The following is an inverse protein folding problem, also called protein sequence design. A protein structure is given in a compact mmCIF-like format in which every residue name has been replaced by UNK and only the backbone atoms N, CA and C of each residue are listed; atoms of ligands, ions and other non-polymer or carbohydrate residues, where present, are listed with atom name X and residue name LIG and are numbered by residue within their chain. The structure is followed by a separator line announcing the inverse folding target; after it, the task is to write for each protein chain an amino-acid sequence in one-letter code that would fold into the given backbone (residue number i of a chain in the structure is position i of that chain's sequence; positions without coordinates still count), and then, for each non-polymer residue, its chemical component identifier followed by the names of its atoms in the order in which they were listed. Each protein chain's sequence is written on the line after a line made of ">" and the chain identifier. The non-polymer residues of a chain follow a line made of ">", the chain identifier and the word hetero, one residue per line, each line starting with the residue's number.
data_IF_983404363986
#
_entry.id   IF_983404363986
#
_cell.length_a   1.000
_cell.length_b   1.000
_cell.length_c   1.000
_cell.angle_alpha   90.00
_cell.angle_beta   90.00
_cell.angle_gamma   90.00
#
_symmetry.space_group_name_H-M   'P 1'
#
loop_
_entity.id
_entity.type
_entity.pdbx_description
1 polymer ?
#
# COMPACT_ATOMS: atom_id res chain seq x y z
N UNK A 1 25.54 -1.19 14.97
CA UNK A 1 25.37 -2.64 15.44
C UNK A 1 24.03 -2.74 14.79
N UNK A 2 23.83 -4.21 14.16
CA UNK A 2 22.55 -5.03 13.56
C UNK A 2 21.37 -5.24 14.81
N UNK A 3 20.00 -4.48 15.08
CA UNK A 3 18.93 -4.64 15.86
C UNK A 3 19.16 -6.60 16.23
N UNK A 4 18.77 -7.21 17.13
CA UNK A 4 19.05 -8.21 17.51
C UNK A 4 17.43 -9.01 16.78
N UNK A 5 17.70 -10.15 16.60
CA UNK A 5 16.72 -10.79 16.01
C UNK A 5 15.55 -11.29 16.93
N UNK A 6 15.93 -11.32 17.85
CA UNK A 6 15.06 -11.44 19.46
C UNK A 6 13.94 -9.97 19.49
N UNK A 7 14.32 -9.26 18.53
CA UNK A 7 14.23 -7.74 19.23
C UNK A 7 13.31 -7.38 17.58
N UNK A 8 13.48 -7.79 16.63
CA UNK A 8 12.58 -7.93 15.26
C UNK A 8 12.06 -8.99 15.39
N UNK A 9 11.92 -10.32 16.40
CA UNK A 9 10.33 -10.92 16.42
C UNK A 9 9.56 -10.94 17.06
N UNK A 10 10.05 -10.10 18.28
CA UNK A 10 8.83 -9.38 19.03
C UNK A 10 8.42 -8.37 18.54
N UNK A 11 8.78 -7.46 17.90
CA UNK A 11 7.93 -6.05 17.65
C UNK A 11 7.49 -6.55 16.56
N UNK A 12 8.13 -7.50 15.56
CA UNK A 12 6.38 -8.21 14.29
C UNK A 12 5.74 -8.94 15.09
N UNK A 13 5.61 -9.54 15.93
CA UNK A 13 4.85 -10.33 17.05
C UNK A 13 3.75 -9.50 17.48
N UNK A 14 4.19 -8.22 18.12
CA UNK A 14 3.59 -7.66 18.66
C UNK A 14 2.69 -6.58 17.55
N UNK A 15 3.34 -6.22 16.59
CA UNK A 15 2.52 -5.43 15.42
C UNK A 15 1.01 -6.82 14.80
N UNK A 16 1.87 -7.92 14.55
CA UNK A 16 0.73 -8.95 14.29
C UNK A 16 -0.48 -9.29 15.02
N UNK A 17 -0.11 -9.48 16.55
CA UNK A 17 -1.34 -9.12 17.19
C UNK A 17 -2.37 -8.08 17.40
N UNK A 18 -1.04 -6.79 17.41
CA UNK A 18 -2.23 -5.65 17.48
C UNK A 18 -2.93 -5.87 15.79
N UNK A 19 -2.68 -5.98 14.95
CA UNK A 19 -3.60 -6.07 13.74
C UNK A 19 -4.74 -7.35 14.16
N UNK A 20 -3.86 -8.42 14.25
CA UNK A 20 -5.44 -9.23 14.41
C UNK A 20 -6.79 -8.78 15.42
N UNK A 21 -5.87 -8.61 16.90
CA UNK A 21 -6.67 -8.20 17.77
C UNK A 21 -7.88 -6.19 17.55
N UNK A 22 -7.16 -5.91 16.42
CA UNK A 22 -7.47 -4.66 16.74
C UNK A 22 -7.26 -3.45 17.89
N UNK A 23 -6.24 -3.63 18.18
CA UNK A 23 -5.18 -2.44 19.25
C UNK A 23 -4.24 -1.63 18.92
N UNK A 24 -3.84 -0.68 19.19
CA UNK A 24 -2.48 -0.05 19.29
C UNK A 24 -1.87 -0.18 19.96
N UNK A 25 -0.41 0.00 19.42
CA UNK A 25 1.29 -0.41 20.26
C UNK A 25 2.01 0.90 20.05
N UNK A 26 3.04 0.89 21.12
CA UNK A 26 3.86 1.78 20.90
C UNK A 26 4.57 2.28 19.21
N UNK A 27 4.99 3.35 19.20
CA UNK A 27 5.53 3.38 18.11
C UNK A 27 7.09 2.43 18.14
N UNK A 28 7.62 1.85 16.78
CA UNK A 28 8.68 0.98 16.72
C UNK A 28 10.16 2.22 17.25
N UNK A 29 10.14 3.16 16.42
CA UNK A 29 11.47 4.30 16.36
C UNK A 29 12.10 4.33 17.77
N UNK A 30 11.59 4.48 18.55
CA UNK A 30 12.14 4.25 20.16
C UNK A 30 13.25 3.25 20.39
N UNK A 31 12.66 2.46 19.85
CA UNK A 31 13.14 0.89 19.96
C UNK A 31 14.57 0.32 18.93
N UNK A 32 14.68 1.51 18.26
CA UNK A 32 15.70 0.89 16.39
C UNK A 32 16.56 2.24 16.83
N UNK A 33 17.80 1.85 16.42
CA UNK A 33 18.23 2.90 15.77
C UNK A 33 18.21 4.25 15.08
N UNK A 34 18.21 5.00 15.27
CA UNK A 34 17.88 6.20 14.14
C UNK A 34 17.90 6.15 12.38
N UNK A 35 16.94 6.38 12.33
CA UNK A 35 16.78 5.35 10.86
C UNK A 35 17.36 4.28 10.07
N UNK A 36 17.13 3.45 11.12
CA UNK A 36 17.16 1.61 10.63
C UNK A 36 16.78 1.24 9.82
N UNK A 37 16.65 1.84 8.72
CA UNK A 37 15.22 1.10 7.47
C UNK A 37 15.08 -0.76 7.58
N UNK A 38 16.80 -1.01 7.56
CA UNK A 38 17.05 -2.36 7.48
C UNK A 38 16.53 -3.23 8.40
N UNK A 39 16.15 -2.63 9.91
CA UNK A 39 15.83 -3.20 11.23
C UNK A 39 14.38 -3.11 10.74
N UNK A 40 13.38 -2.39 10.36
CA UNK A 40 12.51 -1.80 10.09
C UNK A 40 11.50 -3.02 8.89
N UNK A 41 12.68 -2.72 7.84
CA UNK A 41 12.22 -3.66 6.77
C UNK A 41 12.25 -5.70 7.54
N UNK A 42 13.17 -5.84 8.05
CA UNK A 42 13.24 -6.81 9.00
C UNK A 42 12.22 -7.36 9.91
N UNK A 43 11.62 -6.25 10.38
CA UNK A 43 10.37 -6.85 11.14
C UNK A 43 9.14 -6.86 10.27
N UNK A 44 9.28 -5.90 8.98
CA UNK A 44 8.38 -5.96 7.96
C UNK A 44 7.64 -7.59 7.84
N UNK A 45 8.92 -7.77 7.20
CA UNK A 45 9.00 -9.35 6.45
C UNK A 45 9.00 -10.17 7.60
N UNK A 46 9.54 -10.32 9.15
CA UNK A 46 9.28 -11.22 9.90
C UNK A 46 7.01 -11.40 10.33
N UNK A 47 7.00 -9.81 10.12
CA UNK A 47 5.32 -9.47 10.09
C UNK A 47 4.51 -9.96 9.12
N UNK A 48 5.19 -10.36 8.44
CA UNK A 48 4.26 -11.04 6.66
C UNK A 48 4.99 -12.46 6.48
N UNK A 49 5.21 -12.75 7.56
CA UNK A 49 6.37 -14.35 7.60
C UNK A 49 5.36 -15.11 8.99
N UNK A 50 4.73 -14.19 9.77
CA UNK A 50 4.06 -14.24 10.91
C UNK A 50 2.67 -14.90 10.61
N UNK A 51 1.84 -14.05 9.15
CA UNK A 51 0.79 -13.98 8.71
C UNK A 51 0.42 -15.14 8.07
N UNK A 52 1.77 -15.23 7.28
CA UNK A 52 1.95 -16.57 6.04
C UNK A 52 1.28 -17.86 6.92
N UNK A 53 2.55 -18.04 8.12
CA UNK A 53 2.48 -19.30 8.69
C UNK A 53 1.35 -19.42 9.86
N UNK A 54 0.39 -18.33 10.43
CA UNK A 54 -0.19 -18.35 11.45
C UNK A 54 -1.71 -18.34 10.48
N UNK A 55 -1.84 -18.14 10.02
CA UNK A 55 -3.36 -17.73 9.27
C UNK A 55 -3.09 -17.93 7.40
N UNK A 56 -2.18 -18.88 7.52
CA UNK A 56 -1.97 -19.66 6.33
C UNK A 56 -2.54 -18.76 4.50
N UNK A 57 -2.13 -17.44 5.01
CA UNK A 57 -1.98 -16.44 3.78
C UNK A 57 -1.28 -16.28 2.80
N UNK A 58 -1.42 -15.62 1.50
CA UNK A 58 -0.34 -15.96 0.11
C UNK A 58 -0.02 -14.62 0.07
N UNK A 59 0.93 -14.39 -0.43
CA UNK A 59 1.36 -13.01 -0.78
C UNK A 59 0.83 -12.92 -2.03
N UNK A 60 0.49 -11.95 -2.40
CA UNK A 60 -0.16 -11.63 -3.79
C UNK A 60 0.35 -10.08 -4.49
N UNK A 61 0.67 -9.60 -3.78
CA UNK A 61 1.22 -8.52 -4.37
C UNK A 61 1.76 -7.58 -3.19
N UNK A 62 2.74 -6.02 -3.99
CA UNK A 62 2.88 -5.42 -3.09
C UNK A 62 2.70 -3.75 -2.92
N UNK A 63 2.54 -2.95 -1.86
CA UNK A 63 2.01 -1.82 -2.38
C UNK A 63 3.37 -0.59 -2.29
N UNK A 64 3.20 0.40 -2.92
CA UNK A 64 4.44 1.48 -2.73
C UNK A 64 4.07 2.81 -2.43
N UNK A 65 4.32 3.26 -1.15
CA UNK A 65 3.98 4.07 -0.10
C UNK A 65 4.81 5.32 -0.30
N UNK A 66 4.44 6.91 0.17
CA UNK A 66 4.94 7.55 -0.07
C UNK A 66 5.51 8.30 -1.16
N UNK A 67 5.05 7.92 -2.41
CA UNK A 67 5.34 8.15 -4.16
C UNK A 67 4.80 10.10 -4.00
N UNK A 68 4.32 10.52 -3.32
CA UNK A 68 4.01 11.81 -3.47
C UNK A 68 5.37 12.66 -2.67
N UNK A 69 5.36 13.43 -3.78
CA UNK A 69 6.57 14.64 -2.75
C UNK A 69 5.75 15.66 -1.77
N UNK A 70 4.81 15.93 -2.24
CA UNK A 70 4.02 16.84 -1.58
C UNK A 70 3.73 16.20 0.08
N UNK A 71 3.29 15.10 0.02
CA UNK A 71 3.31 14.22 0.81
C UNK A 71 4.27 14.31 2.13
N UNK A 72 5.40 13.12 1.40
CA UNK A 72 6.67 13.22 1.68
C UNK A 72 7.28 14.54 2.83
N UNK A 73 6.98 15.85 1.94
CA UNK A 73 7.67 17.33 2.38
C UNK A 73 6.51 17.50 3.54
N UNK A 74 5.02 16.77 4.06
CA UNK A 74 4.29 17.37 5.15
C UNK A 74 4.52 15.71 6.57
N UNK A 75 5.18 14.99 5.78
CA UNK A 75 5.07 13.99 7.00
C UNK A 75 6.32 14.05 7.34
N UNK A 76 7.37 14.77 6.42
CA UNK A 76 8.96 15.13 6.77
C UNK A 76 9.74 13.41 6.73
N UNK A 77 9.33 13.23 5.79
CA UNK A 77 9.95 11.82 4.78
C UNK A 77 10.50 11.76 3.44
N UNK A 78 11.31 11.11 2.88
CA UNK A 78 12.35 11.75 1.61
C UNK A 78 12.45 10.77 0.90
N UNK A 79 11.73 9.10 1.48
CA UNK A 79 11.85 8.38 0.62
C UNK A 79 10.87 7.24 0.45
N UNK A 80 10.55 6.48 -0.54
CA UNK A 80 9.23 5.72 -0.68
C UNK A 80 9.75 4.55 -0.02
N UNK A 81 8.35 3.73 0.86
CA UNK A 81 8.43 2.81 1.41
C UNK A 81 7.70 1.69 0.83
N UNK A 82 7.54 0.54 0.98
CA UNK A 82 6.62 -0.82 0.51
C UNK A 82 6.04 -1.54 1.41
N UNK A 83 4.88 -2.13 1.48
CA UNK A 83 4.23 -3.57 2.00
C UNK A 83 3.77 -4.21 1.59
N UNK A 84 3.70 -5.54 2.10
CA UNK A 84 2.89 -6.80 1.23
C UNK A 84 1.80 -6.75 1.38
N UNK A 85 0.99 -7.25 0.43
CA UNK A 85 -0.61 -7.80 -0.07
C UNK A 85 -0.22 -9.20 0.00
N UNK A 86 -1.70 -9.67 0.94
CA UNK A 86 -1.75 -11.01 1.30
C UNK A 86 -3.16 -10.76 0.50
N UNK A 87 -3.43 -12.23 0.01
CA UNK A 87 -4.82 -12.76 -0.95
C UNK A 87 -6.38 -12.09 -0.14
N UNK A 88 -6.38 -12.26 1.64
CA UNK A 88 -7.08 -12.23 2.02
C UNK A 88 -7.00 -10.44 2.42
N UNK A 89 -6.28 -9.83 1.77
CA UNK A 89 -6.75 -8.15 2.03
C UNK A 89 -7.00 -7.87 0.10
N UNK A 90 -6.95 -8.64 -0.22
CA UNK A 90 -7.92 -8.02 -1.99
C UNK A 90 -9.13 -8.36 -2.18
N UNK A 91 -9.86 -7.47 -2.10
CA UNK A 91 -11.68 -7.38 -2.49
C UNK A 91 -11.77 -6.57 -4.12
N UNK A 92 -13.31 -7.08 -4.02
CA UNK A 92 -13.54 -6.68 -5.29
C UNK A 92 -14.52 -5.37 -5.31
N UNK A 93 -14.22 -4.26 -6.06
CA UNK A 93 -15.31 -3.25 -6.18
C UNK A 93 -16.24 -3.80 -5.83
N UNK A 94 -16.92 -2.70 -5.13
CA UNK A 94 -18.43 -2.68 -4.30
C UNK A 94 -18.29 -3.51 -2.93
N UNK A 95 -17.19 -3.94 -2.19
CA UNK A 95 -16.89 -4.52 -0.90
C UNK A 95 -17.58 -3.73 -0.14
N UNK A 96 -17.92 -3.99 1.10
CA UNK A 96 -18.23 -3.65 2.57
C UNK A 96 -17.09 -4.04 3.44
N UNK A 97 -16.27 -3.00 3.91
CA UNK A 97 -15.31 -3.10 4.89
C UNK A 97 -15.84 -3.07 5.88
N UNK A 98 -15.73 -3.67 7.35
CA UNK A 98 -16.46 -3.89 8.35
C UNK A 98 -15.28 -2.77 9.06
N UNK A 99 -15.90 -1.67 9.83
CA UNK A 99 -14.69 -1.06 10.50
C UNK A 99 -14.40 -1.19 11.43
N UNK A 100 -14.99 -2.35 12.28
CA UNK A 100 -14.49 -3.30 13.33
C UNK A 100 -13.27 -3.56 13.26
N UNK A 101 -12.30 -4.03 12.03
CA UNK A 101 -11.46 -4.69 11.88
C UNK A 101 -10.01 -3.80 12.11
N UNK A 102 -10.59 -2.48 11.79
CA UNK A 102 -9.09 -1.37 11.83
C UNK A 102 -9.20 -0.62 12.94
N UNK A 103 -8.32 -0.19 13.24
CA UNK A 103 -7.76 0.91 14.35
C UNK A 103 -8.58 2.70 13.53
N UNK A 104 -7.93 2.88 12.68
CA UNK A 104 -7.95 3.71 12.38
C UNK A 104 -8.21 3.93 10.59
N UNK A 105 -9.56 3.22 9.94
CA UNK A 105 -9.43 3.45 8.23
C UNK A 105 -8.97 4.38 7.62
N UNK A 106 -7.96 4.43 6.71
CA UNK A 106 -7.85 5.85 5.68
C UNK A 106 -8.03 5.08 4.37
N UNK A 107 -8.51 5.73 3.45
CA UNK A 107 -8.40 5.91 2.11
C UNK A 107 -7.47 6.35 0.90
N UNK A 108 -6.86 5.64 -0.45
CA UNK A 108 -6.48 6.23 -0.82
C UNK A 108 -6.51 5.67 -2.21
N UNK A 109 -6.71 6.71 -3.54
CA UNK A 109 -6.84 6.38 -4.47
C UNK A 109 -5.94 5.94 -5.20
N UNK A 110 -5.42 5.21 -6.20
CA UNK A 110 -4.19 4.66 -6.77
C UNK A 110 -4.23 3.84 -8.28
N UNK A 111 -3.41 3.77 -9.08
CA UNK A 111 -3.71 2.57 -10.39
C UNK A 111 -2.94 1.46 -9.84
N UNK A 112 -3.27 0.05 -9.75
CA UNK A 112 -2.94 -1.37 -9.43
C UNK A 112 -2.37 -1.40 -10.92
N UNK A 113 -0.94 -1.92 -10.81
CA UNK A 113 -0.43 -2.56 -12.20
C UNK A 113 -0.81 -4.00 -12.04
N UNK A 114 -0.72 -4.86 -12.94
CA UNK A 114 -1.17 -6.72 -12.65
C UNK A 114 0.33 -7.21 -13.40
N UNK A 115 0.86 -8.25 -12.78
CA UNK A 115 1.85 -8.34 -13.48
C UNK A 115 1.91 -10.12 -14.51
N UNK A 116 2.21 -9.89 -15.61
CA UNK A 116 2.10 -11.08 -16.64
C UNK A 116 3.14 -11.95 -17.01
N UNK A 117 4.88 -11.26 -16.14
CA UNK A 117 6.08 -12.01 -16.13
C UNK A 117 6.42 -11.21 -14.84
N UNK A 118 7.37 -12.50 -14.29
CA UNK A 118 8.49 -11.94 -13.28
C UNK A 118 9.43 -10.75 -13.98
N UNK A 119 10.16 -9.62 -12.92
CA UNK A 119 10.88 -8.63 -13.49
C UNK A 119 12.13 -9.13 -12.70
N UNK A 120 12.84 -9.30 -13.58
CA UNK A 120 14.64 -9.83 -12.78
C UNK A 120 15.44 -8.24 -12.82
N UNK A 121 14.98 -7.19 -13.43
CA UNK A 121 15.83 -6.57 -13.81
C UNK A 121 14.79 -5.17 -13.72
N UNK A 122 15.30 -3.94 -12.91
CA UNK A 122 14.90 -3.21 -12.41
C UNK A 122 15.21 -1.60 -13.61
N UNK A 123 15.09 -2.37 -14.79
CA UNK A 123 14.70 -1.02 -16.29
C UNK A 123 13.51 -0.50 -16.39
N UNK A 124 13.34 0.45 -17.01
CA UNK A 124 12.05 1.03 -17.28
C UNK A 124 11.24 0.04 -18.62
N UNK A 125 12.11 -0.25 -19.46
CA UNK A 125 11.78 -1.88 -20.65
C UNK A 125 11.50 -3.09 -19.76
N UNK A 126 12.34 -3.62 -19.17
CA UNK A 126 11.88 -4.77 -18.37
C UNK A 126 10.58 -4.57 -17.52
N UNK A 127 10.47 -3.47 -17.25
CA UNK A 127 8.99 -3.32 -16.15
C UNK A 127 7.82 -3.09 -17.13
N UNK A 128 7.74 -2.43 -17.97
CA UNK A 128 6.55 -2.09 -18.36
C UNK A 128 6.60 -3.70 -19.61
N UNK A 129 7.20 -3.89 -19.61
CA UNK A 129 7.11 -5.45 -21.10
C UNK A 129 6.57 -6.77 -19.69
N UNK A 130 6.42 -6.55 -18.19
CA UNK A 130 6.08 -7.28 -17.50
C UNK A 130 4.92 -7.50 -17.49
N UNK A 131 4.69 -5.81 -17.41
CA UNK A 131 2.91 -5.46 -16.95
C UNK A 131 1.83 -5.69 -17.74
N UNK A 132 1.04 -6.92 -17.54
CA UNK A 132 -0.29 -6.88 -18.12
C UNK A 132 -1.50 -6.14 -18.67
N UNK A 133 -1.76 -5.54 -16.74
CA UNK A 133 -2.59 -4.11 -17.37
C UNK A 133 -3.03 -3.74 -16.06
N UNK A 134 -3.54 -2.45 -16.33
CA UNK A 134 -3.50 -1.61 -14.85
C UNK A 134 -5.26 -1.59 -14.44
N UNK A 135 -5.54 -0.73 -13.75
CA UNK A 135 -6.73 -0.95 -12.95
C UNK A 135 -6.95 0.02 -11.91
N UNK A 136 -7.88 0.49 -11.78
CA UNK A 136 -8.14 1.79 -10.77
C UNK A 136 -7.87 0.76 -9.44
N UNK A 137 -7.62 1.58 -8.13
CA UNK A 137 -7.75 0.60 -7.17
C UNK A 137 -7.89 1.83 -5.81
N UNK A 138 -8.56 1.24 -5.08
CA UNK A 138 -8.10 1.75 -3.16
C UNK A 138 -6.71 0.77 -2.55
N UNK A 139 -5.92 1.88 -2.09
CA UNK A 139 -5.77 1.07 -0.96
C UNK A 139 -6.08 1.57 0.55
N UNK A 140 -6.52 0.45 1.41
CA UNK A 140 -7.32 0.29 2.46
C UNK A 140 -5.60 0.49 3.56
N UNK A 141 -5.99 1.56 4.45
CA UNK A 141 -4.39 1.98 4.84
C UNK A 141 -5.02 2.19 6.40
N UNK A 142 -4.15 1.42 7.33
CA UNK A 142 -4.76 1.35 8.43
C UNK A 142 -3.51 1.05 9.29
N UNK A 143 -2.76 1.87 10.22
CA UNK A 143 -1.47 1.96 10.86
C UNK A 143 -1.91 1.02 12.74
N UNK A 144 -1.27 0.49 12.95
CA UNK A 144 -1.20 0.13 14.64
C UNK A 144 -1.06 0.96 15.60
N UNK A 145 -0.67 2.40 15.62
CA UNK A 145 0.03 3.20 16.42
C UNK A 145 -0.75 3.81 16.84
N UNK A 146 -1.48 4.60 18.13
CA UNK A 146 -2.12 5.26 18.87
C UNK A 146 -1.35 6.79 18.50
N UNK A 147 -1.95 7.51 17.29
CA UNK A 147 -1.70 8.84 16.65
C UNK A 147 -1.88 8.96 15.92
N UNK A 148 -0.38 10.20 15.20
CA UNK A 148 -0.30 10.59 13.38
C UNK A 148 0.55 9.23 13.00
N UNK A 149 0.99 9.04 11.89
CA UNK A 149 1.95 8.57 11.31
C UNK A 149 3.36 9.23 11.75
N UNK A 150 3.84 7.90 12.33
CA UNK A 150 5.42 8.55 12.79
C UNK A 150 6.54 8.83 11.85
N UNK A 151 7.79 8.27 12.46
CA UNK A 151 8.95 8.30 11.51
C UNK A 151 8.90 7.23 10.24
N UNK A 152 9.55 7.14 9.50
CA UNK A 152 9.59 6.00 8.28
C UNK A 152 9.94 4.38 8.69
N UNK A 153 10.95 4.24 9.80
CA UNK A 153 10.86 2.61 10.31
C UNK A 153 9.45 2.72 11.19
N UNK A 154 8.89 3.43 11.58
CA UNK A 154 7.62 3.19 12.07
C UNK A 154 6.28 2.64 11.08
N UNK A 155 6.54 3.06 9.67
CA UNK A 155 5.71 2.63 8.54
C UNK A 155 6.16 1.53 8.12
N UNK A 156 7.60 1.48 8.07
CA UNK A 156 7.60 0.16 7.45
C UNK A 156 7.91 -0.74 7.77
N UNK A 157 7.83 -1.10 9.35
CA UNK A 157 7.67 -2.27 10.43
C UNK A 157 6.29 -2.48 10.34
N UNK A 158 5.92 -1.20 10.35
CA UNK A 158 3.70 -1.57 10.30
C UNK A 158 3.43 -1.86 8.86
N UNK A 159 3.85 -2.55 7.98
CA UNK A 159 4.02 -3.07 6.51
C UNK A 159 3.66 -2.00 5.92
N UNK A 160 4.39 -1.13 5.90
CA UNK A 160 4.02 0.72 5.68
C UNK A 160 2.01 1.46 5.42
N UNK A 161 1.48 0.33 6.51
CA UNK A 161 0.18 0.82 6.72
C UNK A 161 -1.01 0.04 5.99
N UNK A 162 -0.25 -0.86 5.17
CA UNK A 162 -0.71 -1.71 4.29
C UNK A 162 -2.08 -2.57 4.68
N UNK A 163 -3.32 -2.23 4.62
CA UNK A 163 -4.35 -3.46 5.27
C UNK A 163 -5.41 -3.81 4.60
N UNK A 164 -5.35 -3.42 3.14
CA UNK A 164 -6.33 -4.00 2.48
C UNK A 164 -5.82 -3.09 0.86
N UNK A 165 -6.39 -3.83 -0.52
CA UNK A 165 -6.77 -3.51 -1.57
C UNK A 165 -7.97 -3.23 -2.33
N UNK A 166 -9.05 -2.72 -2.43
CA UNK A 166 -10.56 -3.12 -3.84
C UNK A 166 -9.64 -3.03 -5.00
N UNK A 167 -9.63 -3.47 -5.83
CA UNK A 167 -9.70 -3.57 -7.32
C UNK A 167 -10.89 -3.33 -7.90
N UNK A 168 -10.94 -1.98 -9.12
CA UNK A 168 -12.12 -1.61 -10.11
C UNK A 168 -12.12 -2.91 -10.95
N UNK A 169 -13.41 -3.15 -11.68
CA UNK A 169 -13.80 -4.11 -12.51
C UNK A 169 -12.78 -3.99 -14.16
N UNK A 170 -12.68 -2.49 -14.29
CA UNK A 170 -12.57 -2.25 -15.42
C UNK A 170 -10.84 -2.54 -16.03
N UNK A 171 -10.41 -2.75 -16.48
CA UNK A 171 -8.59 -3.43 -16.83
C UNK A 171 -8.76 -2.87 -18.35
N UNK A 172 -7.36 -2.24 -18.33
CA UNK A 172 -6.47 -1.40 -19.47
C UNK A 172 -5.24 -1.78 -20.19
N UNK A 173 -5.00 -2.82 -21.08
CA UNK A 173 -3.45 -2.59 -21.61
C UNK A 173 -2.69 -1.85 -21.12
N UNK A 174 -1.69 -2.27 -20.35
CA UNK A 174 -0.47 -1.25 -20.14
C UNK A 174 -0.15 -0.72 -21.31
N UNK A 175 0.20 1.19 -21.37
CA UNK A 175 0.33 1.77 -22.22
C UNK A 175 -1.08 2.01 -23.62
N UNK A 176 -2.63 1.50 -23.14
CA UNK A 176 -3.49 2.39 -23.66
C UNK A 176 -3.59 3.63 -23.19
N UNK A 177 -3.60 4.30 -21.85
CA UNK A 177 -3.84 5.12 -21.09
C UNK A 177 -2.50 6.08 -20.75
N UNK A 178 -1.99 7.30 -20.76
CA UNK A 178 -1.25 8.16 -20.58
C UNK A 178 -1.16 8.33 -18.69
N UNK A 179 -0.82 7.38 -17.95
CA UNK A 179 -1.10 7.21 -16.60
C UNK A 179 -0.37 8.92 -16.27
N UNK A 180 0.52 9.59 -16.32
CA UNK A 180 0.79 10.68 -15.95
C UNK A 180 -0.36 11.74 -16.11
N UNK A 181 -1.12 11.82 -17.03
CA UNK A 181 -2.10 12.55 -17.22
C UNK A 181 -3.73 12.36 -16.41
N UNK A 182 -3.61 11.04 -15.98
CA UNK A 182 -4.98 11.10 -15.33
C UNK A 182 -5.39 12.01 -14.08
N UNK A 183 -6.30 11.99 -14.10
CA UNK A 183 -7.44 12.64 -12.85
C UNK A 183 -8.02 11.68 -11.98
N UNK A 184 -7.79 11.91 -10.97
CA UNK A 184 -8.10 11.42 -10.18
C UNK A 184 -9.69 11.94 -9.05
N UNK A 185 -10.29 11.68 -8.72
CA UNK A 185 -11.55 12.00 -7.59
C UNK A 185 -12.00 11.05 -7.02
N UNK A 186 -11.93 11.22 -5.51
CA UNK A 186 -12.85 10.22 -4.38
C UNK A 186 -13.57 11.09 -4.32
N UNK A 187 -15.14 10.38 -3.98
CA UNK A 187 -16.34 11.36 -3.74
C UNK A 187 -16.79 10.03 -2.29
N UNK A 188 -17.88 10.52 -1.37
CA UNK A 188 -17.81 10.03 -0.48
C UNK A 188 -19.42 10.53 -0.51
N UNK A 189 -20.85 9.94 -0.81
CA UNK A 189 -22.01 10.06 -0.94
C UNK A 189 -22.38 11.67 -1.57
N UNK A 190 -21.63 11.47 -2.60
CA UNK A 190 -21.56 12.51 -3.61
C UNK A 190 -20.87 13.79 -3.40
N UNK A 191 -19.93 13.75 -2.17
CA UNK A 191 -19.05 14.73 -1.70
C UNK A 191 -17.94 14.27 -1.72
N UNK A 192 -17.00 15.65 -2.72
CA UNK A 192 -15.99 15.33 -3.17
C UNK A 192 -14.52 14.92 -1.66
N UNK A 193 -13.99 13.90 -1.20
CA UNK A 193 -13.32 13.58 -0.35
C UNK A 193 -12.11 14.12 -0.70
N UNK A 194 -11.30 13.80 -1.93
CA UNK A 194 -9.79 14.11 -1.91
C UNK A 194 -9.77 14.12 -3.68
N UNK A 195 -8.86 15.08 -4.27
CA UNK A 195 -8.03 14.39 -6.07
C UNK A 195 -7.14 14.84 -5.94
N UNK A 196 -6.31 14.38 -6.97
CA UNK A 196 -4.74 14.57 -7.89
C UNK A 196 -4.78 13.75 -9.68
N UNK A 197 -3.55 13.98 -9.52
CA UNK A 197 -3.12 14.02 -11.05
C UNK A 197 -2.12 12.73 -11.02
N UNK A 198 -2.14 12.02 -11.99
CA UNK A 198 -1.43 10.62 -11.88
C UNK A 198 0.34 10.91 -11.62
N UNK A 199 0.74 12.36 -12.57
CA UNK A 199 2.46 12.64 -12.04
C UNK A 199 2.52 12.73 -11.11
N UNK A 200 1.76 12.75 -9.75
CA UNK A 200 2.10 13.38 -8.43
C UNK A 200 2.58 11.52 -7.61
N UNK A 201 2.50 10.60 -8.51
CA UNK A 201 3.03 9.85 -8.33
C UNK A 201 4.56 9.73 -8.65
N UNK A 202 5.45 10.31 -8.64
CA UNK A 202 7.10 9.61 -8.97
C UNK A 202 7.05 10.63 -10.03
N UNK A 203 6.17 11.27 -10.64
CA UNK A 203 6.32 12.01 -11.93
C UNK A 203 5.42 11.11 -12.78
N UNK A 204 5.61 9.90 -12.75
CA UNK A 204 4.98 8.57 -13.74
C UNK A 204 4.94 7.54 -12.44
N UNK A 205 3.42 6.82 -12.55
CA UNK A 205 3.18 5.64 -11.62
C UNK A 205 3.80 4.68 -12.01
N UNK A 206 4.72 4.30 -13.22
CA UNK A 206 5.55 3.44 -13.28
C UNK A 206 6.77 3.37 -12.62
N UNK A 207 7.10 4.54 -12.28
CA UNK A 207 8.34 4.72 -11.59
C UNK A 207 8.57 4.12 -10.06
N UNK A 208 6.94 4.07 -9.91
CA UNK A 208 6.98 3.41 -8.38
C UNK A 208 7.20 2.12 -8.46
N UNK A 209 6.87 1.52 -9.41
CA UNK A 209 6.96 -0.12 -10.00
C UNK A 209 8.77 -0.45 -10.30
N UNK A 210 8.88 0.53 -10.94
CA UNK A 210 10.29 0.69 -11.58
C UNK A 210 11.59 0.35 -9.79
N UNK A 211 11.00 1.77 -8.84
CA UNK A 211 11.51 1.28 -7.99
C UNK A 211 11.40 0.34 -6.45
N UNK A 212 10.36 -0.13 -6.72
CA UNK A 212 9.76 -1.40 -5.78
C UNK A 212 10.61 -2.60 -6.58
N UNK A 213 10.65 -2.70 -8.00
CA UNK A 213 11.33 -3.74 -8.58
C UNK A 213 12.88 -3.59 -8.09
N UNK A 214 13.47 -2.26 -8.32
CA UNK A 214 15.06 -2.18 -7.55
C UNK A 214 15.01 -2.60 -6.13
N UNK A 215 14.26 -2.41 -5.45
CA UNK A 215 13.97 -2.47 -4.04
C UNK A 215 14.16 -4.64 -3.95
N UNK A 216 13.11 -4.87 -4.11
CA UNK A 216 12.72 -6.32 -4.32
C UNK A 216 14.10 -7.09 -5.14
N UNK A 217 14.62 -6.93 -5.93
CA UNK A 217 15.77 -7.68 -6.71
C UNK A 217 17.27 -7.28 -5.85
N UNK A 218 17.04 -6.14 -5.26
CA UNK A 218 18.34 -6.08 -3.77
C UNK A 218 18.22 -7.07 -2.45
N UNK A 219 16.83 -6.89 -2.18
CA UNK A 219 16.31 -7.89 -1.12
C UNK A 219 16.18 -9.16 -1.23
N UNK A 220 16.23 -9.95 -2.52
CA UNK A 220 16.34 -10.98 -3.02
C UNK A 220 14.95 -11.68 -3.08
N UNK A 221 14.10 -11.28 -3.39
CA UNK A 221 12.64 -11.25 -3.48
C UNK A 221 11.90 -10.65 -4.67
N UNK A 222 12.16 -10.88 -6.15
CA UNK A 222 12.11 -9.75 -7.25
C UNK A 222 10.42 -10.04 -7.34
N UNK A 223 9.70 -9.29 -8.47
CA UNK A 223 8.39 -9.31 -8.27
C UNK A 223 7.97 -10.47 -8.98
N UNK A 224 6.73 -10.99 -9.00
CA UNK A 224 6.40 -12.09 -9.94
C UNK A 224 5.32 -11.89 -10.67
N UNK A 225 5.03 -12.51 -11.71
CA UNK A 225 3.90 -13.20 -12.49
C UNK A 225 2.87 -13.14 -11.80
N UNK A 226 1.76 -12.32 -11.84
CA UNK A 226 0.46 -12.53 -11.26
C UNK A 226 0.38 -11.55 -9.96
N UNK A 227 1.74 -10.97 -9.43
CA UNK A 227 1.35 -10.22 -8.54
C UNK A 227 0.37 -8.43 -8.67
N UNK A 228 -0.42 -7.85 -7.76
CA UNK A 228 -1.14 -7.08 -7.86
C UNK A 228 0.36 -5.82 -7.17
N UNK A 229 0.26 -4.94 -7.87
CA UNK A 229 0.90 -3.58 -7.56
C UNK A 229 0.32 -2.58 -7.27
N UNK A 230 0.55 -1.51 -6.51
CA UNK A 230 -0.18 -0.67 -5.89
C UNK A 230 0.96 0.21 -6.19
N UNK A 231 0.46 2.03 -7.01
CA UNK A 231 1.51 2.72 -7.39
C UNK A 231 1.89 3.40 -6.18
N UNK A 232 0.93 3.96 -5.09
CA UNK A 232 1.31 5.12 -4.48
C UNK A 232 -0.12 6.14 -4.76
N UNK A 233 -0.54 6.62 -3.71
CA UNK A 233 -1.26 7.76 -3.86
C UNK A 233 -1.52 8.78 -5.12
N UNK A 234 -2.40 8.55 -5.43
CA UNK A 234 -2.35 9.50 -6.79
C UNK A 234 -2.92 11.36 -6.48
N UNK A 235 -3.78 11.03 -4.83
CA UNK A 235 -4.02 12.36 -4.22
C UNK A 235 -3.45 12.35 -2.49
N UNK A 236 -4.22 12.68 -1.50
CA UNK A 236 -3.89 12.52 -0.34
C UNK A 236 -4.77 11.33 -0.11
N UNK A 237 -3.88 10.95 1.64
CA UNK A 237 -4.55 9.76 2.26
C UNK A 237 -5.75 10.86 3.37
N UNK A 238 -6.98 10.36 2.94
CA UNK A 238 -7.97 10.82 3.86
C UNK A 238 -8.36 10.02 4.87
N UNK A 239 -9.14 10.16 6.17
CA UNK A 239 -10.48 9.07 6.97
C UNK A 239 -11.28 8.49 5.56
N UNK A 240 -11.49 7.80 5.99
CA UNK A 240 -12.74 6.75 4.76
C UNK A 240 -13.81 7.29 6.14
N UNK A 241 -15.20 7.84 5.23
CA UNK A 241 -16.36 7.78 5.78
C UNK A 241 -17.11 6.52 6.02
N UNK A 242 -17.53 6.48 7.31
CA UNK A 242 -17.97 5.24 7.63
C UNK A 242 -19.72 5.61 6.93
N UNK A 243 -19.87 4.18 6.81
CA UNK A 243 -21.37 3.79 6.42
C UNK A 243 -21.98 4.73 4.94
N UNK A 244 -20.78 5.25 4.24
CA UNK A 244 -21.12 5.75 3.19
C UNK A 244 -20.62 5.17 1.73
N UNK A 245 -20.84 5.04 0.70
CA UNK A 245 -20.38 4.71 -0.39
C UNK A 245 -18.94 5.82 -0.67
N UNK A 246 -17.95 4.92 -1.30
CA UNK A 246 -16.65 5.68 -1.66
C UNK A 246 -16.53 5.59 -2.88
N UNK A 247 -16.62 6.50 -3.65
CA UNK A 247 -16.10 6.01 -5.44
C UNK A 247 -14.78 6.53 -5.68
N UNK A 248 -13.58 6.58 -6.23
CA UNK A 248 -12.64 7.04 -6.54
C UNK A 248 -13.13 6.70 -8.63
N UNK A 249 -12.66 8.01 -9.25
CA UNK A 249 -13.11 7.98 -10.32
C UNK A 249 -11.54 7.80 -10.97
N UNK A 250 -11.06 7.76 -11.83
CA UNK A 250 -9.75 7.85 -12.46
C UNK A 250 -9.95 8.19 -14.03
N UNK A 251 -9.86 8.44 -14.73
CA UNK A 251 -10.28 9.57 -16.35
C UNK A 251 -9.17 8.13 -16.99
N UNK A 252 -9.80 7.62 -17.63
CA UNK A 252 -9.61 6.61 -18.69
C UNK A 252 -9.57 5.34 -17.97
N UNK A 253 -9.16 5.32 -16.85
CA UNK A 253 -9.45 3.78 -16.17
C UNK A 253 -10.72 3.04 -15.33
N UNK A 254 -11.61 4.03 -15.17
CA UNK A 254 -12.91 3.70 -14.47
C UNK A 254 -13.00 4.14 -13.45
N UNK A 255 -13.73 3.17 -12.18
CA UNK A 255 -13.90 3.76 -11.11
C UNK A 255 -13.80 2.29 -10.33
N UNK A 256 -13.94 2.67 -8.98
CA UNK A 256 -13.47 1.37 -7.94
C UNK A 256 -14.47 1.87 -6.95
N UNK A 257 -15.17 1.42 -6.33
CA UNK A 257 -16.33 1.88 -5.06
C UNK A 257 -15.95 0.49 -4.32
N UNK A 258 -16.05 1.12 -2.57
CA UNK A 258 -16.31 0.75 -1.45
C UNK A 258 -16.72 1.39 0.11
N UNK A 259 -17.68 0.95 0.25
CA UNK A 259 -18.19 1.62 1.86
C UNK A 259 -17.51 0.29 3.04
N UNK A 260 -17.22 1.34 3.98
CA UNK A 260 -16.86 1.03 5.05
C UNK A 260 -18.03 1.49 5.94
N UNK A 261 -17.92 0.20 6.88
CA UNK A 261 -20.04 -0.21 7.73
C UNK A 261 -19.19 -0.20 9.09
N UNK A 262 -19.76 0.84 9.99
CA UNK A 262 -19.75 0.95 11.14
C UNK A 262 -20.35 -0.70 12.26
N UNK A 263 -21.51 -0.97 11.33
CA UNK A 263 -21.72 -2.64 11.68
C UNK A 263 -21.98 -3.84 10.95
N UNK A 264 -20.45 -3.93 11.08
CA UNK A 264 -20.51 -5.52 10.81
C UNK A 264 -20.69 -6.43 11.83
#
# INVERSE_FOLDING_TARGET
>A
MSVPQETVNRIARELFEAKRDVHTVPYVSPQLPERDLDAAYAISAEFAALRERELGVKRVGRKVGLTNPLVQQRVGIDEPDYGVIHDDMVHASGTHLPLSRYNRLLIEAEVAFVLKSDILEATREAVEAAIDHVTPAFEVVDFRYDGSVGQIVDTIADNAGCSGVVLGEEQHPYGEVDLTKVEMVITGGGTEITRGVGSNVLEDPVNAVIWLAGTAIRTGEPLRAGEVLLSGSIGYIEPWPADVECVATITGLGRVVATANSKG
#
